data_IF_266124984100
#
_entry.id   IF_266124984100
#
_cell.length_a   1.000
_cell.length_b   1.000
_cell.length_c   1.000
_cell.angle_alpha   90.00
_cell.angle_beta   90.00
_cell.angle_gamma   90.00
#
_symmetry.space_group_name_H-M   'P 1'
#
loop_
_entity.id
_entity.type
_entity.pdbx_description
1 polymer ?
#
# COMPACT_ATOMS: atom_id res chain seq x y z
N UNK A 1 43.51 17.65 45.46
CA UNK A 1 43.56 17.55 44.19
C UNK A 1 44.45 16.46 43.98
N UNK A 2 43.72 15.47 43.31
CA UNK A 2 43.98 14.32 42.23
C UNK A 2 42.61 13.69 41.09
N UNK A 3 42.95 13.29 39.93
CA UNK A 3 42.35 13.23 39.13
C UNK A 3 41.21 11.42 39.00
N UNK A 4 39.98 12.26 38.77
CA UNK A 4 38.91 10.89 37.59
C UNK A 4 39.62 9.63 37.20
N UNK A 5 38.39 9.09 37.25
CA UNK A 5 38.04 8.64 36.13
C UNK A 5 36.91 7.10 36.12
N UNK A 6 35.70 7.45 36.12
CA UNK A 6 34.18 6.48 35.45
C UNK A 6 34.48 5.80 34.84
N UNK A 7 34.12 4.51 34.58
CA UNK A 7 33.70 3.40 33.53
C UNK A 7 32.54 2.28 34.00
N UNK A 8 31.16 3.09 33.75
CA UNK A 8 30.60 2.37 32.61
C UNK A 8 30.84 0.76 32.39
N UNK A 9 29.93 0.36 32.99
CA UNK A 9 28.00 0.14 32.16
C UNK A 9 28.38 -1.08 31.15
N UNK A 10 28.25 -2.53 31.72
CA UNK A 10 28.45 -3.90 30.68
C UNK A 10 27.38 -3.58 29.64
N UNK A 11 27.00 -3.48 28.81
CA UNK A 11 26.39 -2.81 27.56
C UNK A 11 25.52 -4.43 27.37
N UNK A 12 24.78 -4.48 27.49
CA UNK A 12 23.80 -6.01 26.80
C UNK A 12 23.65 -5.50 25.33
N UNK A 13 24.35 -6.24 24.36
CA UNK A 13 24.50 -6.26 23.02
C UNK A 13 22.81 -6.62 22.63
N UNK A 14 22.04 -5.45 22.60
CA UNK A 14 20.77 -5.80 21.90
C UNK A 14 21.48 -5.42 20.02
N UNK A 15 21.01 -6.57 19.67
CA UNK A 15 20.96 -6.28 17.64
C UNK A 15 20.05 -5.74 17.32
N UNK A 16 20.28 -4.12 17.45
CA UNK A 16 19.31 -3.57 16.42
C UNK A 16 19.37 -3.52 15.27
N UNK A 17 18.35 -4.70 14.40
CA UNK A 17 18.46 -4.89 13.50
C UNK A 17 17.65 -3.54 12.60
N UNK A 18 19.05 -2.13 12.47
CA UNK A 18 19.02 -1.31 12.02
C UNK A 18 18.40 -1.67 10.52
N UNK A 19 16.87 -1.74 10.13
CA UNK A 19 16.78 -1.84 8.90
C UNK A 19 16.39 -0.27 8.67
N UNK A 20 18.00 -0.50 8.04
CA UNK A 20 18.71 0.98 6.79
C UNK A 20 17.30 0.84 5.87
N UNK A 21 16.30 1.52 5.88
CA UNK A 21 15.22 2.28 5.00
C UNK A 21 16.61 2.52 3.89
N UNK A 22 16.69 1.95 2.68
CA UNK A 22 17.13 2.25 1.34
C UNK A 22 17.06 3.60 1.50
N UNK A 23 17.87 5.01 1.03
CA UNK A 23 17.57 6.04 0.81
C UNK A 23 17.03 6.18 -0.38
N UNK A 24 15.63 6.08 -0.60
CA UNK A 24 15.09 6.10 -1.92
C UNK A 24 15.83 7.50 -2.56
N UNK A 25 16.24 7.45 -4.04
CA UNK A 25 17.12 8.08 -4.68
C UNK A 25 15.96 8.63 -5.22
N UNK A 26 15.56 10.11 -5.17
CA UNK A 26 14.61 11.09 -5.30
C UNK A 26 15.06 11.16 -6.90
N UNK A 27 14.54 10.03 -7.61
CA UNK A 27 14.44 10.29 -8.77
C UNK A 27 13.33 10.50 -9.22
N UNK A 28 12.28 11.91 -9.31
CA UNK A 28 11.04 12.11 -9.90
C UNK A 28 10.76 11.61 -10.92
N UNK A 29 9.77 10.71 -10.47
CA UNK A 29 8.57 10.14 -11.50
C UNK A 29 8.30 10.30 -12.30
N UNK A 30 9.12 10.43 -14.04
CA UNK A 30 8.25 10.97 -15.32
C UNK A 30 6.85 10.00 -15.46
N UNK A 31 5.89 11.27 -15.67
CA UNK A 31 4.55 10.98 -15.93
C UNK A 31 4.85 9.83 -17.27
N UNK A 32 4.28 9.29 -17.00
CA UNK A 32 4.46 8.38 -18.73
C UNK A 32 5.51 7.46 -19.12
N UNK A 33 6.30 7.41 -17.91
CA UNK A 33 7.84 6.95 -18.21
C UNK A 33 7.58 5.46 -18.16
N UNK A 34 8.90 4.83 -19.30
CA UNK A 34 8.61 3.54 -19.36
C UNK A 34 9.83 2.62 -18.47
N UNK A 35 9.70 1.95 -17.29
CA UNK A 35 10.79 1.25 -17.09
C UNK A 35 11.44 0.15 -17.17
N UNK A 36 12.62 -0.46 -17.57
CA UNK A 36 13.42 -1.62 -17.00
C UNK A 36 12.39 -2.61 -15.80
N UNK A 37 12.70 -3.86 -15.86
CA UNK A 37 12.23 -4.80 -14.48
C UNK A 37 13.38 -4.51 -13.82
N UNK A 38 14.86 -3.97 -14.36
CA UNK A 38 15.75 -4.12 -13.15
C UNK A 38 15.44 -2.41 -12.51
N UNK A 39 15.18 -1.52 -13.12
CA UNK A 39 15.02 -0.39 -12.48
C UNK A 39 13.63 0.01 -11.76
N UNK A 40 12.85 -1.16 -12.10
CA UNK A 40 11.17 -1.51 -11.01
C UNK A 40 11.98 -2.11 -9.84
N UNK A 41 12.61 -2.81 -9.52
CA UNK A 41 13.62 -3.37 -8.35
C UNK A 41 14.20 -2.46 -7.49
N UNK A 42 15.13 -1.94 -8.83
CA UNK A 42 15.48 -0.67 -8.08
C UNK A 42 14.89 0.32 -6.98
N UNK A 43 13.79 1.04 -7.87
CA UNK A 43 12.66 1.34 -7.22
C UNK A 43 11.98 1.07 -6.02
N UNK A 44 11.61 -0.30 -5.80
CA UNK A 44 11.04 -0.88 -4.66
C UNK A 44 9.51 -1.22 -4.85
N UNK A 45 9.60 -1.05 -6.49
CA UNK A 45 7.91 -0.80 -7.47
C UNK A 45 7.68 -2.30 -6.91
N UNK A 46 6.02 -2.47 -6.82
CA UNK A 46 5.14 -3.83 -7.12
C UNK A 46 5.03 -3.55 -8.36
N UNK A 47 5.20 -4.63 -9.22
CA UNK A 47 4.35 -5.27 -10.33
C UNK A 47 3.66 -6.66 -9.73
N UNK A 48 2.10 -6.58 -10.31
CA UNK A 48 1.69 -7.84 -9.65
C UNK A 48 0.02 -7.37 -10.07
N UNK A 49 -1.10 -8.14 -9.35
CA UNK A 49 -2.46 -7.84 -9.03
C UNK A 49 -2.57 -6.66 -8.38
N UNK A 50 -2.91 -5.55 -9.19
CA UNK A 50 -3.33 -4.08 -8.93
C UNK A 50 -4.41 -4.31 -7.55
N UNK A 51 -5.68 -4.96 -8.37
CA UNK A 51 -6.66 -4.82 -7.56
C UNK A 51 -6.28 -5.61 -5.97
N UNK A 52 -5.91 -6.75 -5.89
CA UNK A 52 -5.61 -7.23 -4.64
C UNK A 52 -4.91 -6.50 -4.00
N UNK A 53 -3.99 -5.45 -3.84
CA UNK A 53 -3.12 -4.90 -3.92
C UNK A 53 -3.87 -3.66 -2.96
N UNK A 54 -5.00 -3.01 -3.84
CA UNK A 54 -5.77 -1.92 -3.72
C UNK A 54 -7.04 -2.43 -2.94
N UNK A 55 -7.49 -3.61 -2.85
CA UNK A 55 -8.09 -3.87 -1.66
C UNK A 55 -7.26 -4.11 -0.07
N UNK A 56 -6.28 -4.39 -0.18
CA UNK A 56 -5.96 -4.39 1.66
C UNK A 56 -5.70 -2.80 2.15
N UNK A 57 -5.70 -1.80 0.65
CA UNK A 57 -5.77 -0.46 1.12
C UNK A 57 -6.92 0.16 1.68
N UNK A 58 -7.94 -0.23 0.71
CA UNK A 58 -9.55 0.17 0.26
C UNK A 58 -9.64 -0.03 2.15
N UNK A 59 -9.71 -1.70 2.31
CA UNK A 59 -10.40 -1.72 3.52
C UNK A 59 -9.57 -1.70 4.88
N UNK A 60 -8.33 -0.93 4.75
CA UNK A 60 -7.67 -0.84 6.02
C UNK A 60 -8.71 1.06 5.83
N UNK A 61 -8.65 1.55 4.88
CA UNK A 61 -9.05 2.90 4.48
C UNK A 61 -10.65 2.74 5.17
N UNK A 62 -11.63 2.19 5.24
CA UNK A 62 -12.43 1.66 5.10
C UNK A 62 -12.92 1.31 6.97
N UNK A 63 -12.15 0.52 7.23
CA UNK A 63 -11.91 0.27 8.48
C UNK A 63 -11.12 1.76 9.48
N UNK A 64 -11.30 2.98 8.87
CA UNK A 64 -10.36 4.31 9.33
C UNK A 64 -9.15 3.55 10.33
N UNK A 65 -8.01 3.22 9.34
CA UNK A 65 -6.66 3.05 9.98
C UNK A 65 -6.25 4.52 10.55
N UNK A 66 -5.72 4.91 11.43
CA UNK A 66 -5.53 6.41 11.80
C UNK A 66 -4.62 7.00 11.38
N UNK A 67 -3.47 6.10 10.35
CA UNK A 67 -2.45 6.70 9.65
C UNK A 67 -2.94 7.08 8.46
N UNK A 68 -4.18 6.70 8.33
CA UNK A 68 -4.93 7.68 6.66
C UNK A 68 -5.07 9.08 7.27
N UNK A 69 -4.55 10.02 7.54
CA UNK A 69 -4.40 11.34 7.60
C UNK A 69 -5.25 12.12 6.68
N UNK A 70 -6.34 11.18 5.50
CA UNK A 70 -6.70 12.34 4.55
C UNK A 70 -7.88 12.07 4.62
N UNK A 71 -8.84 12.74 3.52
CA UNK A 71 -9.98 12.59 3.38
C UNK A 71 -10.69 11.34 3.41
N UNK A 72 -11.98 11.26 3.40
CA UNK A 72 -12.88 10.42 3.30
C UNK A 72 -13.01 9.72 1.98
N UNK A 73 -12.67 10.47 1.04
CA UNK A 73 -12.92 10.40 -0.53
C UNK A 73 -11.85 9.14 -0.75
N UNK A 74 -12.16 8.60 -2.11
CA UNK A 74 -11.49 7.50 -3.04
C UNK A 74 -10.11 8.18 -3.53
N UNK A 75 -10.51 9.76 -3.96
CA UNK A 75 -9.27 9.88 -4.60
C UNK A 75 -7.91 10.23 -3.62
N UNK A 76 -7.82 11.01 -2.22
CA UNK A 76 -6.93 11.54 -1.67
C UNK A 76 -6.52 9.83 -1.12
N UNK A 77 -7.17 8.99 -1.20
CA UNK A 77 -6.39 7.03 -1.00
C UNK A 77 -5.46 7.04 -1.94
N UNK A 78 -6.74 7.45 -3.43
CA UNK A 78 -5.56 7.13 -4.76
C UNK A 78 -4.20 8.05 -4.80
N UNK A 79 -4.33 9.33 -4.12
CA UNK A 79 -3.21 10.11 -4.74
C UNK A 79 -1.94 9.66 -3.02
N UNK A 80 -2.90 8.76 -2.58
CA UNK A 80 -1.47 8.62 -0.75
C UNK A 80 -0.85 7.89 -2.02
N UNK A 81 -1.52 6.12 -2.49
CA UNK A 81 -1.02 4.89 -3.36
C UNK A 81 -0.13 5.40 -4.05
N UNK A 82 -0.55 6.06 -4.88
CA UNK A 82 0.67 6.83 -5.82
C UNK A 82 2.07 7.91 -5.45
N UNK A 83 1.81 8.52 -4.35
CA UNK A 83 2.29 9.11 -4.10
C UNK A 83 4.10 8.08 -3.10
N UNK A 84 3.10 7.23 -3.04
CA UNK A 84 4.38 5.89 -2.61
C UNK A 84 4.89 5.20 -3.39
N UNK A 85 4.83 5.45 -4.75
CA UNK A 85 5.15 5.48 -6.66
C UNK A 85 5.74 3.88 -6.16
N UNK A 86 4.43 2.82 -5.38
CA UNK A 86 5.05 1.57 -5.48
C UNK A 86 4.11 0.61 -6.88
N UNK A 87 3.40 1.35 -7.15
CA UNK A 87 2.19 0.34 -8.31
C UNK A 87 2.46 0.30 -10.06
N UNK A 88 2.75 -0.04 -10.54
CA UNK A 88 3.61 -0.16 -11.88
C UNK A 88 2.58 -1.27 -12.50
N UNK A 89 1.95 -0.74 -13.80
CA UNK A 89 1.63 -2.16 -14.74
C UNK A 89 2.30 -2.38 -15.83
N UNK A 90 2.21 -3.43 -16.19
CA UNK A 90 3.11 -3.74 -17.73
C UNK A 90 2.86 -3.18 -18.60
N UNK A 91 3.53 -2.86 -19.57
CA UNK A 91 3.72 -2.23 -20.80
C UNK A 91 4.28 -2.64 -21.83
N UNK A 92 4.17 -2.27 -23.29
CA UNK A 92 4.96 -2.99 -24.19
C UNK A 92 6.31 -2.31 -23.96
N UNK A 93 7.27 -3.59 -23.74
CA UNK A 93 9.01 -2.99 -23.30
C UNK A 93 9.56 -2.62 -21.66
N UNK A 94 8.05 -2.66 -21.03
CA UNK A 94 8.52 -2.50 -19.35
C UNK A 94 7.45 -2.47 -18.32
N UNK A 95 7.94 -1.55 -17.04
CA UNK A 95 6.62 -1.09 -16.71
C UNK A 95 6.18 0.03 -16.49
N UNK A 96 5.22 0.61 -16.53
CA UNK A 96 4.85 1.71 -16.13
C UNK A 96 3.51 2.98 -15.03
N UNK A 97 4.36 3.20 -14.15
CA UNK A 97 3.75 3.63 -13.02
C UNK A 97 2.61 4.19 -13.44
N UNK A 98 1.40 3.13 -12.30
CA UNK A 98 -0.41 3.54 -12.60
C UNK A 98 -0.57 5.01 -12.46
N UNK A 99 -1.57 5.56 -13.23
CA UNK A 99 -2.11 6.78 -13.17
C UNK A 99 -3.03 6.81 -11.66
N UNK A 100 -3.10 8.22 -10.95
CA UNK A 100 -3.79 8.38 -9.83
C UNK A 100 -5.05 8.32 -10.45
N UNK A 101 -5.52 8.42 -11.76
CA UNK A 101 -6.96 8.49 -11.97
C UNK A 101 -7.19 6.42 -12.66
N UNK A 102 -6.47 6.15 -12.75
CA UNK A 102 -6.19 4.47 -13.03
C UNK A 102 -6.85 3.58 -11.54
N UNK A 103 -6.00 4.28 -10.68
CA UNK A 103 -5.61 3.97 -9.23
C UNK A 103 -7.22 4.12 -8.46
N UNK A 104 -8.01 5.62 -8.64
CA UNK A 104 -9.17 5.60 -8.14
C UNK A 104 -10.25 5.42 -8.88
N UNK A 105 -10.52 5.10 -10.37
CA UNK A 105 -11.40 4.26 -10.77
C UNK A 105 -11.16 2.58 -10.22
N UNK A 106 -10.24 1.79 -10.38
CA UNK A 106 -10.00 0.48 -9.79
C UNK A 106 -10.34 0.35 -8.29
N UNK A 107 -10.10 1.40 -7.48
CA UNK A 107 -10.34 1.64 -5.88
C UNK A 107 -12.18 1.58 -5.91
N UNK A 108 -12.50 2.73 -7.27
CA UNK A 108 -14.66 2.48 -7.26
C UNK A 108 -14.83 1.00 -7.64
N UNK A 109 -14.35 0.02 -8.65
CA UNK A 109 -15.08 -1.01 -9.06
C UNK A 109 -14.71 -1.75 -7.62
N UNK A 110 -13.38 -2.38 -6.81
CA UNK A 110 -13.27 -2.58 -5.76
C UNK A 110 -14.50 -2.09 -4.78
N UNK A 111 -14.56 -1.42 -4.54
CA UNK A 111 -15.58 -0.53 -3.74
C UNK A 111 -17.24 -1.21 -3.94
N UNK A 112 -17.43 -1.18 -5.56
CA UNK A 112 -18.65 -1.55 -5.92
C UNK A 112 -18.75 -3.11 -5.83
N UNK A 113 -17.75 -4.17 -5.94
CA UNK A 113 -17.70 -5.52 -5.89
C UNK A 113 -17.73 -5.83 -4.37
N UNK A 114 -17.27 -5.36 -3.33
CA UNK A 114 -17.63 -5.78 -1.99
C UNK A 114 -18.80 -5.41 -1.40
N UNK A 115 -19.69 -4.80 -2.29
CA UNK A 115 -20.74 -4.06 -1.37
C UNK A 115 -21.82 -5.01 -2.02
N UNK A 116 -21.81 -5.83 -3.22
CA UNK A 116 -22.59 -6.41 -4.18
C UNK A 116 -22.28 -8.16 -3.22
N UNK A 117 -21.16 -8.01 -3.46
CA UNK A 117 -21.05 -9.39 -2.00
C UNK A 117 -21.48 -9.80 -1.09
N UNK A 118 -21.77 -8.24 -0.08
CA UNK A 118 -21.77 -8.39 1.10
C UNK A 118 -23.72 -8.38 1.14
N UNK A 119 -24.00 -8.16 0.23
CA UNK A 119 -25.85 -7.60 -0.06
C UNK A 119 -25.98 -8.93 -0.59
N UNK A 120 -25.05 -10.22 -1.23
CA UNK A 120 -25.37 -11.15 -1.55
C UNK A 120 -25.31 -12.10 -0.36
N UNK A 121 -24.29 -12.05 0.15
CA UNK A 121 -24.02 -12.51 1.48
C UNK A 121 -25.53 -12.64 2.25
N UNK A 122 -25.89 -11.78 2.73
CA UNK A 122 -26.71 -11.15 3.56
C UNK A 122 -28.22 -11.78 2.83
N UNK A 123 -28.31 -11.57 1.58
CA UNK A 123 -29.65 -11.94 1.00
C UNK A 123 -29.24 -14.14 1.16
N UNK A 124 -28.18 -14.69 0.95
CA UNK A 124 -28.42 -16.21 1.03
C UNK A 124 -28.33 -16.71 2.40
N UNK A 125 -27.88 -16.16 3.61
CA UNK A 125 -28.15 -16.26 4.84
C UNK A 125 -29.40 -15.87 5.16
N UNK A 126 -30.28 -15.01 4.44
CA UNK A 126 -31.80 -14.80 4.68
C UNK A 126 -32.68 -16.13 4.04
N UNK A 127 -32.27 -16.63 3.25
CA UNK A 127 -32.76 -17.52 1.97
C UNK A 127 -32.42 -18.71 3.03
N UNK A 128 -31.20 -19.11 3.20
CA UNK A 128 -31.05 -20.22 3.71
C UNK A 128 -31.63 -20.38 5.44
N UNK A 129 -31.78 -19.49 6.04
CA UNK A 129 -32.53 -19.33 6.95
C UNK A 129 -33.98 -19.35 7.27
N UNK A 130 -34.81 -18.95 5.96
CA UNK A 130 -36.10 -19.30 5.65
C UNK A 130 -36.37 -20.43 5.24
N UNK A 131 -35.33 -21.03 4.29
CA UNK A 131 -35.56 -22.60 3.81
C UNK A 131 -34.87 -23.83 4.90
N UNK A 132 -34.78 -23.12 6.06
CA UNK A 132 -34.66 -24.45 7.04
C UNK A 132 -35.81 -24.05 8.42
N UNK A 133 -37.01 -23.70 8.03
CA UNK A 133 -38.37 -24.06 8.97
C UNK A 133 -39.25 -23.95 7.54
#
# INVERSE_FOLDING_TARGET
MANKKTTHGESKTQAKNNVQNPKKNEREHQRGEIISRDELEKRGGLTGDATAFLTVYLQKFEEGEAHIHYSRKLKDLAEHIHEKEILYIPKHGGYKLMEVSSIETELCVIRRARRERLEEEERQAKERTINKY
#
